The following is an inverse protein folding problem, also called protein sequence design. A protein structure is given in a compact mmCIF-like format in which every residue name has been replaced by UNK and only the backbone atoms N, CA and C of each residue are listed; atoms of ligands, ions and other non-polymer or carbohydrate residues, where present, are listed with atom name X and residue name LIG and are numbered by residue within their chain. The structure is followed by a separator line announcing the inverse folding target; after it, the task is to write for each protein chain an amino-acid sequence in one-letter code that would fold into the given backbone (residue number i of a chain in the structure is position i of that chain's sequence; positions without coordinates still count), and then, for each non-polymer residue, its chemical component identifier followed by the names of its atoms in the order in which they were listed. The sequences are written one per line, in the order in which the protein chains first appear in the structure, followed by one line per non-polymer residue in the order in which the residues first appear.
data_IF_020972430769
#
_entry.id   IF_020972430769
#
_cell.length_a   1.000
_cell.length_b   1.000
_cell.length_c   1.000
_cell.angle_alpha   90.00
_cell.angle_beta   90.00
_cell.angle_gamma   90.00
#
_symmetry.space_group_name_H-M   'P 1'
#
loop_
_entity.id
_entity.type
_entity.pdbx_description
1 polymer ?
#
# COMPACT_ATOMS: atom_id res chain seq x y z
N UNK A 1 -12.69 -42.06 23.93
CA UNK A 1 -11.83 -42.36 22.97
C UNK A 1 -12.25 -41.58 21.87
N UNK A 2 -12.50 -40.15 21.83
CA UNK A 2 -13.44 -39.06 20.74
C UNK A 2 -12.57 -38.84 19.50
N UNK A 3 -12.80 -39.72 18.42
CA UNK A 3 -11.64 -38.64 17.10
C UNK A 3 -12.00 -37.18 16.81
N UNK A 4 -11.61 -36.60 16.82
CA UNK A 4 -11.59 -35.67 16.48
C UNK A 4 -11.08 -35.71 14.98
N UNK A 5 -12.03 -36.02 13.40
CA UNK A 5 -11.34 -35.71 12.51
C UNK A 5 -11.64 -33.81 12.31
N UNK A 6 -9.93 -33.52 12.27
CA UNK A 6 -9.74 -32.01 11.99
C UNK A 6 -10.09 -32.02 10.09
N UNK A 7 -11.30 -31.12 9.67
CA UNK A 7 -11.12 -30.86 8.36
C UNK A 7 -10.22 -29.85 8.15
N UNK A 8 -9.37 -30.12 7.58
CA UNK A 8 -8.37 -29.09 6.97
C UNK A 8 -9.25 -28.45 5.74
N UNK A 9 -9.83 -27.18 5.89
CA UNK A 9 -9.87 -26.68 5.02
C UNK A 9 -8.73 -25.64 4.57
N UNK A 10 -8.50 -26.30 3.42
CA UNK A 10 -7.90 -25.45 2.08
C UNK A 10 -7.90 -24.89 1.81
N UNK A 11 -7.42 -22.97 1.80
CA UNK A 11 -7.75 -22.26 0.90
C UNK A 11 -7.41 -23.29 -0.39
N UNK A 12 -8.59 -22.65 -1.80
CA UNK A 12 -8.63 -22.68 -2.98
C UNK A 12 -7.96 -21.39 -3.32
N UNK A 13 -6.99 -21.12 -3.62
CA UNK A 13 -6.33 -20.48 -4.35
C UNK A 13 -6.76 -20.14 -5.66
N UNK A 14 -7.98 -19.43 -5.83
CA UNK A 14 -8.49 -18.90 -7.28
C UNK A 14 -7.07 -19.04 -8.06
N UNK A 15 -6.77 -19.47 -9.23
CA UNK A 15 -5.68 -18.65 -9.99
C UNK A 15 -5.88 -17.17 -10.42
N UNK A 16 -5.20 -16.46 -9.89
CA UNK A 16 -5.43 -15.01 -10.59
C UNK A 16 -5.54 -14.75 -12.22
N UNK A 17 -6.39 -14.47 -12.98
CA UNK A 17 -6.17 -14.39 -14.33
C UNK A 17 -4.92 -13.76 -14.95
N UNK A 18 -4.24 -14.19 -15.47
CA UNK A 18 -3.03 -13.93 -15.82
C UNK A 18 -3.37 -13.45 -17.45
N UNK A 19 -4.52 -13.52 -18.05
CA UNK A 19 -4.95 -13.38 -19.40
C UNK A 19 -6.21 -12.04 -19.61
N UNK A 20 -6.06 -11.69 -20.57
CA UNK A 20 -7.19 -10.21 -21.20
C UNK A 20 -7.71 -11.38 -21.56
N UNK A 21 -9.27 -11.91 -20.88
CA UNK A 21 -10.04 -12.88 -21.89
C UNK A 21 -10.01 -12.45 -23.63
N UNK A 22 -10.02 -13.66 -24.29
CA UNK A 22 -9.37 -13.16 -25.87
C UNK A 22 -11.08 -12.84 -26.54
N UNK A 23 -11.82 -12.53 -25.65
CA UNK A 23 -13.19 -11.81 -26.16
C UNK A 23 -13.49 -10.32 -26.11
N UNK A 24 -12.67 -10.06 -27.37
CA UNK A 24 -12.91 -8.75 -28.09
C UNK A 24 -13.36 -6.94 -27.26
N UNK A 25 -12.35 -6.15 -27.34
CA UNK A 25 -12.87 -5.07 -26.82
C UNK A 25 -13.23 -4.86 -25.07
N UNK A 26 -12.07 -5.35 -24.56
CA UNK A 26 -11.90 -4.95 -23.35
C UNK A 26 -11.90 -3.34 -22.78
N UNK A 27 -13.12 -2.69 -22.49
CA UNK A 27 -12.63 -1.42 -21.96
C UNK A 27 -13.60 -1.44 -20.63
N UNK A 28 -13.05 -0.67 -19.90
CA UNK A 28 -12.71 -0.95 -18.45
C UNK A 28 -13.80 0.81 -18.01
N UNK A 29 -14.27 0.67 -17.02
CA UNK A 29 -14.66 2.51 -16.81
C UNK A 29 -13.70 2.61 -15.91
N UNK A 30 -12.93 1.89 -15.12
CA UNK A 30 -11.26 2.87 -14.99
C UNK A 30 -10.07 1.97 -15.01
N UNK A 31 -9.49 2.34 -15.48
CA UNK A 31 -8.04 2.20 -15.42
C UNK A 31 -7.22 2.34 -14.42
N UNK A 32 -6.34 1.26 -13.56
CA UNK A 32 -5.75 1.87 -12.29
C UNK A 32 -4.13 1.44 -13.11
N UNK A 33 -3.66 2.26 -12.79
CA UNK A 33 -1.97 1.75 -13.48
C UNK A 33 -0.78 2.24 -11.57
N UNK A 34 -0.62 0.50 -11.51
CA UNK A 34 0.08 0.12 -10.42
C UNK A 34 -0.89 -0.19 -9.32
N UNK A 35 -0.62 -1.49 -8.73
CA UNK A 35 -1.22 -2.42 -8.13
C UNK A 35 -0.63 -1.74 -6.27
N UNK A 36 -0.37 -0.91 -6.21
CA UNK A 36 0.50 -0.88 -5.11
C UNK A 36 -0.48 -0.09 -4.21
N UNK A 37 0.03 0.98 -2.97
CA UNK A 37 -0.47 1.41 -1.73
C UNK A 37 -1.38 2.19 -2.25
N UNK A 38 -1.75 3.17 -3.06
CA UNK A 38 -2.96 4.03 -3.24
C UNK A 38 -3.67 3.20 -4.52
N UNK A 39 -3.22 2.58 -5.82
CA UNK A 39 -3.86 2.24 -6.59
C UNK A 39 -4.78 0.75 -6.47
N UNK A 40 -4.57 0.34 -5.59
CA UNK A 40 -5.54 -0.77 -4.53
C UNK A 40 -6.45 -0.20 -4.00
N UNK A 41 -6.45 0.68 -3.14
CA UNK A 41 -7.08 1.66 -2.31
C UNK A 41 -8.48 1.91 -3.04
N UNK A 42 -7.99 2.76 -4.15
CA UNK A 42 -8.61 3.34 -5.47
C UNK A 42 -9.38 2.63 -6.15
N UNK A 43 -8.91 1.03 -6.76
CA UNK A 43 -9.69 -0.08 -7.74
C UNK A 43 -10.63 -0.64 -6.52
N UNK A 44 -10.48 -0.73 -5.28
CA UNK A 44 -11.26 -1.35 -3.70
C UNK A 44 -12.98 -0.19 -3.90
N UNK A 45 -12.74 0.97 -3.77
CA UNK A 45 -13.57 1.65 -3.38
C UNK A 45 -14.25 2.16 -4.87
N UNK A 46 -13.68 2.15 -6.02
CA UNK A 46 -14.74 2.44 -7.10
C UNK A 46 -15.40 1.02 -8.12
N UNK A 47 -14.44 -0.37 -7.32
CA UNK A 47 -15.86 -1.49 -7.28
C UNK A 47 -16.93 -1.83 -6.28
N UNK A 48 -16.76 -1.12 -5.11
CA UNK A 48 -18.08 -1.19 -4.42
C UNK A 48 -18.98 -1.33 -5.22
N UNK A 49 -18.95 -0.23 -6.26
CA UNK A 49 -20.37 -0.21 -7.71
C UNK A 49 -20.35 -1.13 -8.32
N UNK A 50 -21.04 -2.32 -8.33
CA UNK A 50 -21.35 -3.22 -9.36
C UNK A 50 -21.43 -2.67 -10.65
N UNK A 51 -21.71 -2.07 -11.04
CA UNK A 51 -22.02 -1.68 -12.23
C UNK A 51 -20.70 -0.78 -13.03
N UNK A 52 -19.52 -0.58 -12.01
CA UNK A 52 -18.41 -0.19 -12.33
C UNK A 52 -17.70 -0.92 -12.38
N UNK A 53 -16.85 -1.46 -14.08
CA UNK A 53 -15.66 -2.53 -14.08
C UNK A 53 -14.48 -1.11 -13.80
N UNK A 54 -13.43 -2.22 -13.05
CA UNK A 54 -12.23 -1.65 -12.87
C UNK A 54 -11.20 -2.76 -13.32
N UNK A 55 -10.15 -1.86 -13.87
CA UNK A 55 -8.91 -2.97 -14.06
C UNK A 55 -8.05 -2.43 -13.56
N UNK A 56 -7.08 -3.26 -12.90
CA UNK A 56 -5.60 -2.82 -12.14
C UNK A 56 -4.57 -3.78 -12.97
N UNK A 57 -3.22 -2.80 -13.39
CA UNK A 57 -2.87 -3.16 -14.62
C UNK A 57 -1.19 -3.00 -13.47
N UNK A 58 -0.64 -3.90 -12.87
CA UNK A 58 0.35 -4.32 -11.84
C UNK A 58 1.65 -5.15 -12.34
N UNK A 59 3.40 -4.12 -12.69
CA UNK A 59 4.12 -4.81 -13.60
C UNK A 59 4.77 -6.02 -12.28
N UNK A 60 4.29 -6.66 -11.03
CA UNK A 60 4.82 -7.63 -10.48
C UNK A 60 3.46 -8.66 -10.47
N UNK A 61 4.45 -9.85 -10.10
CA UNK A 61 3.28 -11.05 -9.72
C UNK A 61 2.69 -10.33 -8.01
N UNK A 62 1.56 -11.91 -7.70
CA UNK A 62 1.01 -12.15 -6.26
C UNK A 62 2.37 -12.32 -5.74
N UNK A 63 2.50 -12.14 -4.08
CA UNK A 63 3.21 -12.29 -3.29
C UNK A 63 2.59 -12.92 -1.79
N UNK A 64 1.83 -12.96 -2.07
CA UNK A 64 0.48 -13.55 -0.54
C UNK A 64 1.74 -14.32 -0.06
N UNK A 65 1.94 -15.52 -0.34
CA UNK A 65 2.80 -16.63 -0.06
C UNK A 65 4.56 -16.57 0.13
N UNK A 66 5.29 -15.39 -0.28
CA UNK A 66 6.26 -14.93 -0.43
C UNK A 66 6.63 -14.93 1.45
N UNK A 67 7.82 -15.53 1.78
CA UNK A 67 8.39 -15.67 3.14
C UNK A 67 9.35 -14.09 3.61
N UNK A 68 9.78 -14.01 2.18
CA UNK A 68 10.06 -12.17 2.24
C UNK A 68 9.61 -11.19 2.39
N UNK A 69 8.25 -11.31 2.08
CA UNK A 69 6.78 -10.29 2.58
C UNK A 69 6.39 -10.28 3.69
N UNK A 70 6.07 -11.90 4.23
CA UNK A 70 5.22 -12.33 4.94
C UNK A 70 5.39 -11.77 6.71
N UNK A 71 6.97 -12.15 6.60
CA UNK A 71 7.54 -12.52 7.73
C UNK A 71 7.63 -10.92 8.71
N UNK A 72 7.21 -10.69 9.21
CA UNK A 72 7.59 -9.38 10.57
C UNK A 72 8.64 -8.99 10.95
N UNK A 73 9.52 -9.81 11.22
CA UNK A 73 10.73 -9.81 11.38
C UNK A 73 11.87 -9.71 10.29
N UNK A 74 11.36 -10.05 9.18
CA UNK A 74 12.03 -10.16 8.16
C UNK A 74 12.14 -8.61 7.03
N UNK A 75 12.27 -7.72 7.71
CA UNK A 75 12.82 -6.50 7.38
C UNK A 75 13.88 -5.90 6.42
N UNK A 76 13.87 -6.31 4.98
CA UNK A 76 15.23 -6.32 3.97
C UNK A 76 14.83 -7.39 3.21
N UNK A 77 14.65 -8.26 3.49
CA UNK A 77 14.55 -9.86 3.32
C UNK A 77 14.07 -10.12 2.06
N UNK A 78 13.65 -8.73 1.19
CA UNK A 78 12.43 -8.81 -0.41
C UNK A 78 13.57 -8.06 -1.10
N UNK A 79 14.88 -7.03 -0.43
CA UNK A 79 15.85 -5.77 -0.90
C UNK A 79 16.85 -6.82 -2.33
N UNK A 80 16.68 -6.32 -3.55
CA UNK A 80 17.26 -6.83 -4.31
C UNK A 80 17.02 -7.98 -4.85
N UNK A 81 16.01 -8.55 -4.66
CA UNK A 81 14.81 -9.59 -4.99
C UNK A 81 14.14 -9.25 -6.54
N UNK A 82 13.67 -10.13 -7.24
CA UNK A 82 12.92 -9.51 -8.21
C UNK A 82 11.25 -8.82 -8.09
N UNK A 83 10.97 -8.92 -6.81
CA UNK A 83 9.79 -7.82 -5.91
C UNK A 83 10.46 -6.48 -5.52
N UNK A 84 11.50 -6.10 -5.82
CA UNK A 84 12.33 -4.60 -5.82
C UNK A 84 12.62 -4.26 -7.03
N UNK A 85 12.19 -2.84 -7.82
CA UNK A 85 12.49 -2.58 -8.65
C UNK A 85 14.14 -1.94 -8.62
N UNK A 86 14.90 -1.52 -7.10
CA UNK A 86 16.48 -1.15 -7.01
C UNK A 86 16.69 -0.52 -7.95
N UNK A 87 15.65 0.76 -7.95
CA UNK A 87 16.40 1.57 -8.73
C UNK A 87 17.40 2.64 -8.32
N UNK A 88 18.65 2.71 -9.41
CA UNK A 88 19.69 3.27 -9.39
C UNK A 88 19.59 5.03 -10.18
N UNK A 89 20.09 6.01 -8.84
CA UNK A 89 20.23 7.35 -9.14
C UNK A 89 21.60 7.27 -10.15
N UNK A 90 21.44 8.72 -10.83
CA UNK A 90 22.70 9.24 -10.87
C UNK A 90 23.86 9.52 -9.68
N UNK A 91 25.45 9.72 -9.77
CA UNK A 91 25.91 9.95 -8.63
C UNK A 91 25.73 11.03 -7.82
N UNK A 92 25.39 10.75 -6.27
CA UNK A 92 24.94 11.82 -5.70
C UNK A 92 26.21 12.58 -5.03
N UNK A 93 26.78 13.74 -5.48
CA UNK A 93 27.67 14.68 -4.40
C UNK A 93 27.78 14.74 -3.49
N UNK A 94 26.78 15.11 -2.85
CA UNK A 94 26.46 15.04 -1.37
C UNK A 94 25.76 13.90 -0.70
N UNK A 95 26.11 12.44 -1.18
CA UNK A 95 25.86 11.02 -1.20
C UNK A 95 26.75 10.30 -0.71
N UNK A 96 28.32 10.95 -0.94
CA UNK A 96 29.34 10.64 -1.39
C UNK A 96 29.92 10.12 -2.83
N UNK A 97 29.64 10.79 -3.60
CA UNK A 97 29.79 10.32 -4.70
C UNK A 97 29.43 9.37 -5.68
N UNK A 98 28.25 8.71 -5.21
CA UNK A 98 28.37 7.50 -5.61
C UNK A 98 26.34 7.40 -5.96
N UNK A 99 26.05 6.59 -6.88
CA UNK A 99 24.44 6.20 -6.99
C UNK A 99 23.91 5.73 -5.78
N UNK A 100 23.13 5.92 -5.59
CA UNK A 100 21.92 5.15 -4.50
C UNK A 100 21.33 4.45 -4.93
N UNK A 101 20.68 3.65 -4.04
CA UNK A 101 19.74 2.47 -4.73
C UNK A 101 18.17 2.84 -3.88
N UNK A 102 17.18 3.38 -4.98
CA UNK A 102 16.00 3.53 -4.51
C UNK A 102 14.82 2.47 -4.40
N UNK A 103 14.73 1.84 -3.15
CA UNK A 103 14.12 0.97 -2.84
C UNK A 103 12.26 1.43 -3.46
N UNK A 104 11.66 0.12 -4.54
CA UNK A 104 10.18 0.41 -4.67
C UNK A 104 9.76 -1.14 -4.89
N UNK A 105 8.10 -1.31 -4.39
CA UNK A 105 7.72 -2.61 -4.17
C UNK A 105 7.54 -2.82 -5.62
N UNK A 106 8.12 -3.95 -6.47
CA UNK A 106 7.96 -4.61 -7.83
C UNK A 106 6.40 -5.97 -7.63
N UNK A 107 5.11 -5.25 -7.00
CA UNK A 107 4.62 -6.47 -6.59
C UNK A 107 3.16 -6.37 -6.43
N UNK A 108 2.28 -7.22 -6.48
CA UNK A 108 0.45 -6.77 -6.28
C UNK A 108 0.82 -6.39 -4.64
N UNK A 109 0.50 -4.83 -4.01
CA UNK A 109 0.05 -4.02 -3.10
C UNK A 109 1.94 -3.12 -3.05
N UNK A 110 2.08 -3.16 -4.11
CA UNK A 110 3.63 -2.22 -4.42
C UNK A 110 4.62 -2.30 -2.98
N UNK A 111 4.89 -0.93 -2.50
CA UNK A 111 5.75 -1.04 -1.87
C UNK A 111 5.32 -1.42 -0.07
N UNK A 112 4.39 -1.50 -0.26
CA UNK A 112 3.81 -1.99 1.81
C UNK A 112 4.00 -3.25 1.55
N UNK A 113 4.21 -3.84 0.25
CA UNK A 113 5.22 -5.40 0.29
C UNK A 113 6.61 -5.50 0.83
N UNK A 114 7.55 -4.24 1.16
CA UNK A 114 9.09 -4.61 1.36
C UNK A 114 9.20 -3.23 2.36
N UNK A 115 8.01 -2.32 2.51
CA UNK A 115 8.58 -1.19 3.43
C UNK A 115 8.99 -1.72 4.95
N UNK A 116 9.31 -0.81 5.90
CA UNK A 116 9.12 -1.83 7.53
C UNK A 116 8.05 -1.12 8.06
N UNK A 117 6.69 -1.06 7.78
CA UNK A 117 5.67 -1.60 8.01
C UNK A 117 5.41 -0.46 9.44
N UNK A 118 5.93 0.36 9.56
CA UNK A 118 5.22 1.70 10.17
C UNK A 118 4.16 2.31 9.95
N UNK A 119 3.19 2.36 11.09
CA UNK A 119 1.88 2.94 10.78
C UNK A 119 2.16 4.77 12.03
N UNK A 120 2.06 5.36 11.04
CA UNK A 120 1.90 6.53 11.75
C UNK A 120 1.25 7.76 11.06
N UNK A 121 0.95 8.68 11.49
CA UNK A 121 0.30 9.85 10.67
C UNK A 121 0.57 11.08 10.84
N UNK A 122 0.42 11.92 10.27
CA UNK A 122 1.58 13.13 9.84
C UNK A 122 0.60 13.98 11.23
N UNK A 123 1.78 14.80 11.74
CA UNK A 123 0.69 16.36 12.56
C UNK A 123 -0.27 16.90 12.02
N UNK A 124 -0.62 16.94 12.69
CA UNK A 124 -2.00 17.90 12.31
C UNK A 124 -1.77 19.20 11.54
N UNK A 125 -1.03 20.20 11.92
CA UNK A 125 -0.34 21.43 11.26
C UNK A 125 -0.10 20.66 9.91
N UNK A 126 0.71 19.70 9.92
CA UNK A 126 1.23 19.18 8.14
C UNK A 126 -0.19 18.90 7.13
N UNK A 127 -1.04 18.33 7.49
CA UNK A 127 -2.07 18.01 7.13
C UNK A 127 -3.04 19.28 6.64
N UNK A 128 -2.78 20.06 7.59
CA UNK A 128 -3.64 21.81 7.67
C UNK A 128 -2.86 22.60 6.49
N UNK A 129 -1.60 22.46 6.44
CA UNK A 129 -1.13 22.83 5.84
C UNK A 129 -1.49 23.00 4.38
N UNK A 130 -2.05 21.46 3.65
CA UNK A 130 -2.39 21.44 2.53
C UNK A 130 -3.95 22.29 2.28
N UNK A 131 -5.07 22.49 2.96
CA UNK A 131 -5.44 23.64 2.74
C UNK A 131 -5.12 24.81 3.02
N UNK A 132 -3.73 25.56 3.47
CA UNK A 132 -3.58 26.82 4.23
C UNK A 132 -2.84 27.14 2.18
N UNK A 133 -2.66 26.43 1.79
CA UNK A 133 -2.33 26.43 0.25
C UNK A 133 -2.75 25.86 -1.04
N UNK A 134 -4.13 26.03 -0.42
CA UNK A 134 -5.43 26.77 -1.40
C UNK A 134 -5.96 25.02 -1.80
N UNK A 135 -5.73 24.07 -0.93
CA UNK A 135 -6.80 23.19 -1.39
C UNK A 135 -7.81 22.75 -0.58
N UNK A 136 -8.71 23.61 -0.87
CA UNK A 136 -9.98 23.48 0.54
C UNK A 136 -10.64 22.38 0.70
N UNK A 137 -10.71 21.82 1.89
CA UNK A 137 -11.34 20.82 2.76
C UNK A 137 -10.23 19.87 3.37
N UNK A 138 -9.11 19.99 2.82
CA UNK A 138 -7.63 19.10 2.80
C UNK A 138 -7.16 19.26 3.92
N UNK A 139 -8.07 18.94 5.08
CA UNK A 139 -7.46 19.17 6.72
C UNK A 139 -7.43 18.24 7.71
N UNK A 140 -7.20 18.46 8.58
CA UNK A 140 -7.10 17.08 9.89
C UNK A 140 -8.29 16.92 10.05
N UNK A 141 -9.17 17.61 10.24
CA UNK A 141 -10.82 17.81 10.72
C UNK A 141 -11.01 16.83 9.90
N UNK A 142 -11.10 17.09 8.14
CA UNK A 142 -12.07 16.38 7.30
C UNK A 142 -11.48 15.14 6.80
N UNK A 143 -9.98 14.93 7.03
CA UNK A 143 -9.42 13.84 6.44
C UNK A 143 -8.86 12.48 7.89
N UNK A 144 -9.00 13.21 9.19
CA UNK A 144 -9.32 12.06 9.34
C UNK A 144 -10.28 11.33 9.89
N UNK A 145 -11.47 11.11 9.64
CA UNK A 145 -12.37 10.16 9.74
C UNK A 145 -12.13 9.50 8.91
N UNK A 146 -11.57 9.36 7.68
CA UNK A 146 -11.06 8.58 6.49
C UNK A 146 -9.57 7.86 6.60
N UNK A 147 -8.81 8.26 7.75
CA UNK A 147 -8.17 7.61 8.31
C UNK A 147 -8.11 6.10 9.48
N UNK A 148 -9.11 6.98 9.81
CA UNK A 148 -9.73 6.23 10.91
C UNK A 148 -10.98 4.58 10.08
N UNK A 149 -11.29 5.02 9.16
CA UNK A 149 -12.44 4.20 7.94
C UNK A 149 -11.54 3.06 7.12
N UNK A 150 -10.22 3.25 6.98
CA UNK A 150 -9.16 3.03 6.35
C UNK A 150 -8.24 1.74 7.24
N UNK A 151 -8.75 1.92 9.01
CA UNK A 151 -7.93 1.25 10.04
C UNK A 151 -8.65 -0.10 10.24
N UNK A 152 -8.30 -0.93 10.56
CA UNK A 152 -8.78 -2.03 11.73
C UNK A 152 -7.77 -2.72 12.62
N UNK A 153 -8.29 -1.57 13.55
CA UNK A 153 -6.75 -1.49 14.82
C UNK A 153 -7.36 -2.45 15.77
N UNK A 154 -5.81 -3.61 15.85
CA UNK A 154 -6.21 -4.35 16.94
C UNK A 154 -5.97 -4.02 18.23
N UNK A 155 -6.24 -4.40 19.38
CA UNK A 155 -6.38 -4.06 20.77
C UNK A 155 -4.98 -4.91 20.80
N UNK A 156 -4.03 -3.75 21.71
CA UNK A 156 -2.71 -4.42 22.66
C UNK A 156 -2.98 -5.56 23.76
N UNK A 157 -4.10 -5.67 24.48
CA UNK A 157 -4.92 -6.22 25.13
C UNK A 157 -4.73 -7.48 25.05
N UNK A 158 -5.42 -7.65 23.46
CA UNK A 158 -5.79 -8.95 23.14
C UNK A 158 -4.29 -9.74 22.72
N UNK A 159 -3.03 -9.40 23.09
CA UNK A 159 -1.93 -9.65 22.81
C UNK A 159 -0.94 -10.38 23.80
N UNK A 160 -0.64 -11.57 24.05
CA UNK A 160 0.31 -11.56 25.94
C UNK A 160 1.64 -11.19 25.60
N UNK A 161 2.09 -10.94 24.27
CA UNK A 161 3.53 -10.49 23.95
C UNK A 161 3.53 -8.93 23.94
N UNK A 162 2.68 -8.17 24.12
CA UNK A 162 2.50 -6.88 24.45
C UNK A 162 2.53 -6.10 25.98
N UNK A 163 2.16 -7.58 26.68
CA UNK A 163 1.83 -7.51 28.09
C UNK A 163 3.48 -6.34 28.98
N UNK A 164 3.43 -5.41 29.61
CA UNK A 164 4.53 -5.28 30.25
C UNK A 164 5.33 -4.35 28.99
N UNK A 165 5.44 -4.30 27.59
CA UNK A 165 5.77 -3.78 26.59
C UNK A 165 5.86 -2.62 26.77
N UNK A 166 5.11 -1.60 27.30
CA UNK A 166 5.33 -0.08 27.54
C UNK A 166 4.44 0.21 26.12
N UNK A 167 3.45 -0.34 25.48
CA UNK A 167 2.76 0.53 24.76
C UNK A 167 1.52 0.93 25.31
N UNK A 168 1.02 2.34 24.78
CA UNK A 168 0.02 3.13 24.77
C UNK A 168 -0.80 3.42 23.71
N UNK A 169 -1.97 3.96 23.85
CA UNK A 169 -2.79 4.37 22.73
C UNK A 169 -3.96 5.04 22.96
N UNK A 170 -4.25 5.89 22.16
CA UNK A 170 -6.04 6.58 22.31
C UNK A 170 -6.59 6.25 21.76
N UNK A 171 -7.93 5.18 22.11
CA UNK A 171 -8.90 4.73 21.43
C UNK A 171 -9.63 5.67 20.18
N UNK A 172 -9.87 6.92 20.78
CA UNK A 172 -10.49 7.87 19.81
C UNK A 172 -9.80 7.91 18.56
N UNK A 173 -8.12 8.13 18.53
CA UNK A 173 -7.46 8.09 17.45
C UNK A 173 -7.73 6.57 16.59
N UNK A 174 -7.92 5.97 17.08
CA UNK A 174 -8.06 4.52 15.95
C UNK A 174 -9.66 4.27 14.99
N UNK A 175 -9.46 3.21 13.98
CA UNK A 175 -10.99 2.87 13.66
C UNK A 175 -10.65 1.18 13.63
N UNK A 176 -11.62 0.95 13.97
CA UNK A 176 -11.89 -0.90 14.13
C UNK A 176 -12.54 -1.90 13.05
N UNK A 177 -12.67 -0.75 12.22
CA UNK A 177 -13.60 -1.57 11.00
C UNK A 177 -13.04 -1.50 9.61
N UNK A 178 -12.00 -1.06 9.92
CA UNK A 178 -11.25 -0.75 8.46
C UNK A 178 -10.51 -1.90 7.90
N UNK A 179 -10.18 -1.87 6.57
CA UNK A 179 -9.51 -3.21 6.16
C UNK A 179 -8.01 -3.82 6.43
N UNK A 180 -7.55 -1.65 6.96
CA UNK A 180 -6.06 -2.39 6.86
C UNK A 180 -6.44 -3.00 8.43
N UNK A 181 -5.06 -4.10 8.83
CA UNK A 181 -4.90 -4.14 10.16
C UNK A 181 -3.57 -3.16 10.53
N UNK A 182 -3.87 -2.78 11.68
CA UNK A 182 -3.45 -2.45 12.52
C UNK A 182 -2.52 -2.75 13.95
N UNK A 183 -1.53 -3.33 14.00
CA UNK A 183 -0.91 -3.66 15.49
C UNK A 183 0.20 -3.55 15.42
N UNK A 184 0.92 -4.72 16.43
CA UNK A 184 2.02 -5.10 16.54
C UNK A 184 2.47 -6.11 16.32
N UNK A 185 3.79 -6.40 15.92
CA UNK A 185 4.52 -7.61 15.79
C UNK A 185 5.09 -8.41 16.80
N UNK A 186 5.22 -9.47 17.23
CA UNK A 186 6.04 -10.43 18.42
C UNK A 186 7.08 -9.59 18.45
N UNK A 187 7.88 -9.69 17.24
CA UNK A 187 9.51 -9.01 17.13
C UNK A 187 9.54 -7.58 17.79
N UNK A 188 8.40 -6.91 18.18
CA UNK A 188 8.63 -5.39 18.43
C UNK A 188 8.06 -6.14 20.47
N UNK A 189 8.24 -7.24 20.81
CA UNK A 189 8.81 -7.70 22.05
C UNK A 189 10.34 -7.04 22.57
N UNK A 190 9.98 -6.15 23.82
CA UNK A 190 11.46 -6.02 24.22
C UNK A 190 11.81 -5.95 25.40
N UNK A 191 11.38 -6.76 26.33
CA UNK A 191 11.71 -6.95 27.83
C UNK A 191 11.88 -5.42 28.41
N UNK A 192 10.92 -4.80 28.28
CA UNK A 192 10.94 -3.42 29.06
C UNK A 192 11.89 -2.32 28.41
N UNK A 193 12.91 -2.91 27.13
CA UNK A 193 13.94 -1.95 27.04
C UNK A 193 12.99 -0.60 26.72
N UNK A 194 12.06 -0.51 26.19
CA UNK A 194 11.14 0.61 25.44
C UNK A 194 10.24 1.37 26.64
N UNK A 195 10.09 0.66 27.80
CA UNK A 195 9.84 1.53 28.85
C UNK A 195 11.53 2.40 30.02
N UNK A 196 12.28 1.72 29.65
CA UNK A 196 13.89 1.93 29.92
C UNK A 196 14.24 3.56 29.07
N UNK A 197 13.90 3.02 27.53
CA UNK A 197 14.05 4.34 26.85
C UNK A 197 13.30 5.63 26.90
N UNK A 198 12.08 5.30 27.01
CA UNK A 198 10.87 6.42 27.53
C UNK A 198 11.70 7.05 28.96
N UNK A 199 11.94 6.40 30.25
CA UNK A 199 12.44 7.41 31.21
C UNK A 199 13.48 7.59 30.95
N UNK A 200 14.40 7.46 30.08
CA UNK A 200 15.54 8.10 29.63
C UNK A 200 15.57 9.14 28.67
N UNK A 201 14.60 9.22 27.56
CA UNK A 201 14.54 10.26 27.07
C UNK A 201 13.27 11.27 27.66
N UNK A 202 12.62 11.25 28.93
CA UNK A 202 11.70 12.35 29.83
C UNK A 202 12.64 12.73 30.47
N UNK A 203 13.84 12.26 30.92
CA UNK A 203 15.40 13.12 31.74
C UNK A 203 15.89 14.35 30.87
N UNK A 204 15.35 13.96 29.52
CA UNK A 204 16.16 14.90 28.45
C UNK A 204 14.96 15.87 28.04
N UNK A 205 13.99 15.83 28.81
CA UNK A 205 12.78 16.66 28.51
C UNK A 205 11.73 15.92 27.10
N UNK A 206 12.03 15.15 26.98
CA UNK A 206 11.10 14.00 25.97
C UNK A 206 9.85 13.97 26.35
N UNK A 207 8.70 14.62 25.96
CA UNK A 207 7.55 13.62 26.63
C UNK A 207 7.18 12.25 26.14
N UNK A 208 6.56 11.18 27.02
CA UNK A 208 5.83 10.64 26.77
C UNK A 208 4.63 11.20 25.47
N UNK A 209 4.31 10.38 24.41
CA UNK A 209 3.28 10.66 23.47
C UNK A 209 2.79 9.21 23.77
N UNK A 210 1.72 9.33 23.95
CA UNK A 210 0.22 8.74 24.34
C UNK A 210 0.33 7.83 22.60
N UNK A 211 -0.12 7.92 21.86
CA UNK A 211 -0.10 7.60 20.72
C UNK A 211 0.04 8.74 19.13
N UNK A 212 0.55 8.44 18.54
CA UNK A 212 1.45 9.14 17.38
C UNK A 212 0.11 9.19 16.00
N UNK A 213 -1.07 8.41 16.26
CA UNK A 213 -1.98 8.54 15.36
C UNK A 213 -3.22 9.57 15.86
N UNK A 214 -2.88 10.54 16.69
CA UNK A 214 -3.86 11.08 16.83
C UNK A 214 -3.65 12.84 16.65
N UNK A 215 -2.81 13.05 15.52
CA UNK A 215 -2.38 14.12 14.92
C UNK A 215 -0.98 15.27 15.75
N UNK A 216 -0.49 14.51 16.92
CA UNK A 216 0.43 14.82 17.43
C UNK A 216 1.64 13.86 17.68
N UNK A 217 2.88 14.29 16.84
CA UNK A 217 3.96 13.66 17.07
C UNK A 217 5.64 13.46 17.24
N UNK A 218 4.87 14.78 18.54
CA UNK A 218 6.03 15.06 19.26
C UNK A 218 5.98 14.18 20.29
N UNK A 219 7.59 13.42 20.75
CA UNK A 219 7.83 12.92 22.11
C UNK A 219 8.06 11.34 21.61
N UNK A 220 8.22 10.21 22.95
CA UNK A 220 8.61 9.12 22.43
C UNK A 220 7.14 8.23 22.67
N UNK A 221 7.08 7.15 21.98
CA UNK A 221 6.07 6.38 21.55
C UNK A 221 6.74 5.00 20.79
N UNK A 222 5.92 3.97 21.25
CA UNK A 222 5.80 2.83 20.17
C UNK A 222 4.75 2.76 19.80
N UNK A 223 5.10 2.70 18.19
CA UNK A 223 3.92 2.91 17.13
C UNK A 223 3.48 1.27 16.74
N UNK A 224 2.09 1.41 16.32
CA UNK A 224 1.90 0.20 15.67
C UNK A 224 2.42 -0.14 14.18
N UNK A 225 2.27 -1.31 13.79
CA UNK A 225 2.59 -1.59 12.72
C UNK A 225 0.94 -1.95 11.47
N UNK A 226 1.94 -1.72 10.55
CA UNK A 226 0.91 -2.76 9.18
C UNK A 226 0.83 -4.35 9.26
N UNK A 227 -0.07 -4.75 10.24
CA UNK A 227 0.52 -6.03 10.60
C UNK A 227 -0.92 -6.74 11.30
N UNK A 228 -1.47 -7.76 10.78
CA UNK A 228 -1.87 -8.79 11.38
C UNK A 228 -1.35 -9.62 12.37
N UNK A 229 -1.28 -8.62 13.67
CA UNK A 229 -1.37 -9.59 15.28
C UNK A 229 -1.38 -10.79 15.50
N UNK A 230 -2.61 -11.23 14.70
CA UNK A 230 -3.19 -12.56 15.34
C UNK A 230 -2.30 -13.64 14.27
N UNK A 231 -2.32 -13.12 12.61
CA UNK A 231 -1.72 -14.40 12.12
C UNK A 231 0.47 -14.14 12.30
N UNK A 232 0.85 -12.85 12.86
CA UNK A 232 2.02 -12.37 12.77
C UNK A 232 2.45 -12.49 11.26
N UNK A 233 1.72 -11.45 10.53
CA UNK A 233 1.77 -11.41 9.18
C UNK A 233 2.03 -9.65 8.48
N UNK A 234 2.59 -9.77 7.83
CA UNK A 234 2.67 -8.18 7.11
C UNK A 234 1.04 -7.99 6.34
N UNK A 235 0.70 -6.73 6.78
CA UNK A 235 -0.69 -6.52 6.41
C UNK A 235 0.13 -5.51 4.97
N UNK A 236 -0.04 -5.97 4.11
CA UNK A 236 0.38 -4.81 2.88
C UNK A 236 -1.34 -4.91 2.27
N UNK A 237 -0.87 -3.61 1.32
CA UNK A 237 -2.40 -3.06 0.27
C UNK A 237 -2.91 -4.34 -0.24
N UNK A 238 -2.38 -5.35 -0.58
CA UNK A 238 -3.18 -6.41 -1.46
C UNK A 238 -4.17 -7.20 -0.26
N UNK A 239 -3.41 -7.26 0.86
CA UNK A 239 -3.96 -7.97 1.88
C UNK A 239 -5.08 -7.29 2.27
N UNK A 240 -5.37 -6.15 2.44
CA UNK A 240 -6.08 -5.54 2.94
C UNK A 240 -7.54 -5.24 2.33
N UNK A 241 -6.83 -4.34 0.66
CA UNK A 241 -7.86 -4.17 -0.15
C UNK A 241 -8.27 -5.05 -1.66
N UNK A 242 -7.02 -5.83 -1.65
CA UNK A 242 -7.88 -7.13 -2.88
C UNK A 242 -8.03 -8.73 -2.79
N UNK A 243 -7.05 -8.97 -1.92
CA UNK A 243 -7.83 -10.54 -1.64
C UNK A 243 -8.95 -11.10 -0.87
N UNK A 244 -9.47 -10.12 0.11
CA UNK A 244 -10.75 -10.38 0.55
C UNK A 244 -12.17 -10.10 -0.27
N UNK A 245 -11.76 -9.12 -1.03
CA UNK A 245 -12.20 -8.58 -2.39
C UNK A 245 -12.20 -9.54 -3.81
N UNK A 246 -11.35 -10.17 -3.88
CA UNK A 246 -11.11 -10.87 -5.42
C UNK A 246 -12.34 -11.61 -6.11
N UNK A 247 -13.16 -11.79 -5.16
CA UNK A 247 -14.63 -12.26 -5.70
C UNK A 247 -15.28 -11.62 -6.50
N UNK A 248 -14.87 -10.27 -6.26
CA UNK A 248 -16.12 -8.90 -6.76
C UNK A 248 -15.86 -9.27 -8.46
N UNK A 249 -16.75 -9.68 -9.52
CA UNK A 249 -16.76 -9.71 -10.29
C UNK A 249 -17.09 -8.59 -11.63
N UNK A 250 -16.57 -7.19 -11.00
CA UNK A 250 -15.90 -6.11 -11.58
C UNK A 250 -14.65 -6.01 -11.25
N UNK A 251 -14.00 -6.21 -10.40
CA UNK A 251 -12.65 -5.85 -10.43
C UNK A 251 -12.05 -6.99 -10.69
N UNK A 252 -10.68 -6.52 -11.32
CA UNK A 252 -10.00 -7.19 -12.51
C UNK A 252 -8.41 -6.58 -12.26
N UNK A 253 -7.55 -7.66 -12.42
CA UNK A 253 -6.20 -7.21 -12.30
C UNK A 253 -5.47 -8.16 -13.33
N UNK A 254 -4.32 -7.38 -13.47
CA UNK A 254 -3.30 -8.08 -14.41
C UNK A 254 -1.81 -7.95 -14.32
N UNK A 255 -1.58 -9.03 -13.72
CA UNK A 255 -0.39 -9.30 -12.80
C UNK A 255 0.60 -9.21 -13.74
N UNK A 256 1.91 -8.98 -13.59
CA UNK A 256 3.42 -9.58 -14.72
C UNK A 256 3.14 -8.49 -16.04
N UNK A 257 2.19 -7.45 -15.77
CA UNK A 257 1.96 -6.55 -16.96
C UNK A 257 2.39 -5.22 -16.96
N UNK A 258 3.18 -5.05 -17.46
CA UNK A 258 3.93 -3.62 -17.68
C UNK A 258 3.18 -2.26 -18.52
N UNK A 259 2.81 -1.18 -17.89
CA UNK A 259 2.22 -0.71 -18.47
C UNK A 259 2.91 0.73 -19.26
N UNK A 260 2.84 0.95 -20.65
CA UNK A 260 3.97 1.66 -20.95
C UNK A 260 3.72 2.94 -21.07
N UNK A 261 2.91 3.36 -21.78
CA UNK A 261 2.20 4.97 -22.12
C UNK A 261 0.89 4.84 -22.27
N UNK A 262 -0.17 5.95 -21.95
CA UNK A 262 -1.66 6.38 -22.35
C UNK A 262 -1.59 6.29 -23.73
N UNK A 263 -3.03 5.85 -23.97
CA UNK A 263 -3.45 6.18 -25.74
C UNK A 263 -4.39 7.34 -25.63
N UNK A 264 -4.37 8.18 -26.73
CA UNK A 264 -5.02 9.07 -26.88
C UNK A 264 -6.31 9.16 -27.78
N UNK A 265 -7.36 9.59 -27.57
CA UNK A 265 -8.58 10.11 -28.88
C UNK A 265 -7.85 10.71 -29.88
N UNK A 266 -8.29 9.97 -31.22
CA UNK A 266 -8.01 10.84 -32.56
C UNK A 266 -9.24 12.25 -32.09
N UNK A 267 -8.70 13.35 -31.52
CA UNK A 267 -9.64 14.08 -31.32
C UNK A 267 -8.96 15.55 -31.26
N UNK A 268 -10.11 17.00 -31.47
CA UNK A 268 -9.22 18.09 -31.23
C UNK A 268 -8.72 18.32 -29.70
N UNK A 269 -9.70 17.85 -28.57
CA UNK A 269 -8.89 17.54 -27.39
C UNK A 269 -8.40 16.84 -26.43
N UNK A 270 -7.36 16.75 -25.88
CA UNK A 270 -6.57 15.83 -25.57
C UNK A 270 -7.16 14.73 -24.55
N UNK A 271 -7.39 14.01 -24.61
CA UNK A 271 -8.16 12.99 -23.80
C UNK A 271 -7.56 11.58 -23.88
N UNK A 272 -7.58 11.09 -22.96
CA UNK A 272 -6.71 9.86 -22.27
C UNK A 272 -7.92 8.89 -22.93
N UNK A 273 -7.52 7.66 -23.54
CA UNK A 273 -8.73 6.98 -23.80
C UNK A 273 -8.36 5.25 -23.43
N UNK A 274 -6.99 5.07 -22.78
CA UNK A 274 -6.38 3.57 -22.71
C UNK A 274 -5.00 3.56 -21.90
N UNK A 275 -4.75 2.73 -22.09
CA UNK A 275 -3.15 2.41 -21.89
C UNK A 275 -2.56 1.18 -22.84
N UNK A 276 -1.42 1.60 -23.24
CA UNK A 276 -0.69 0.70 -24.25
C UNK A 276 0.25 -0.06 -22.95
N UNK A 277 0.31 -1.81 -22.84
CA UNK A 277 0.74 -1.89 -22.21
C UNK A 277 1.34 -3.58 -23.01
N UNK A 278 2.57 -4.01 -21.92
CA UNK A 278 2.85 -5.13 -22.17
C UNK A 278 2.80 -6.36 -21.64
N UNK A 279 2.15 -7.65 -21.74
CA UNK A 279 1.82 -8.47 -21.18
C UNK A 279 3.09 -9.71 -21.11
N UNK A 280 2.90 -10.73 -19.99
CA UNK A 280 3.55 -11.45 -19.22
C UNK A 280 4.51 -12.01 -20.60
N UNK A 281 3.90 -12.10 -21.78
CA UNK A 281 4.52 -12.97 -22.96
C UNK A 281 5.08 -11.90 -23.58
N UNK A 282 5.38 -10.77 -23.81
CA UNK A 282 5.76 -9.97 -24.54
C UNK A 282 4.97 -8.99 -25.24
N UNK A 283 3.85 -9.60 -25.66
CA UNK A 283 2.49 -9.00 -26.38
C UNK A 283 2.31 -7.53 -26.11
N UNK A 284 2.42 -6.62 -26.88
CA UNK A 284 1.77 -5.49 -26.81
C UNK A 284 0.60 -5.26 -27.06
N UNK A 285 -0.50 -4.97 -26.42
CA UNK A 285 -1.97 -4.56 -26.53
C UNK A 285 -2.28 -3.40 -25.88
N UNK A 286 -3.20 -2.74 -26.51
CA UNK A 286 -3.89 -1.76 -25.65
C UNK A 286 -5.34 -2.24 -24.88
N UNK A 287 -5.60 -1.63 -23.76
CA UNK A 287 -6.44 -1.44 -22.55
C UNK A 287 -7.38 -0.22 -22.32
N UNK A 288 -8.68 -0.49 -23.31
CA UNK A 288 -9.70 1.00 -23.40
C UNK A 288 -10.43 1.15 -21.66
N UNK A 289 -9.65 2.11 -21.50
CA UNK A 289 -10.45 3.33 -20.30
C UNK A 289 -11.96 4.16 -20.98
N UNK A 290 -13.25 3.61 -20.48
CA UNK A 290 -14.58 4.31 -20.59
C UNK A 290 -14.57 5.64 -20.52
N UNK A 291 -14.06 5.55 -18.81
CA UNK A 291 -14.37 7.11 -17.99
C UNK A 291 -12.56 7.69 -17.84
N UNK A 292 -11.87 7.26 -17.11
CA UNK A 292 -10.29 7.63 -16.87
C UNK A 292 -9.82 6.70 -16.63
N UNK A 293 -8.49 7.17 -16.99
CA UNK A 293 -7.03 6.45 -16.30
C UNK A 293 -6.34 6.91 -15.01
N UNK A 294 -6.09 5.85 -13.94
CA UNK A 294 -5.99 6.80 -12.63
C UNK A 294 -4.29 6.35 -12.65
N UNK A 295 -3.18 7.23 -12.79
CA UNK A 295 -2.02 6.99 -12.47
C UNK A 295 -1.73 6.88 -10.94
N UNK A 296 -1.08 5.45 -10.52
CA UNK A 296 -0.93 4.84 -9.25
C UNK A 296 0.56 4.29 -9.26
N UNK A 297 1.36 4.24 -10.02
CA UNK A 297 2.95 4.06 -10.35
C UNK A 297 3.33 4.29 -9.50
N UNK A 298 3.31 5.08 -8.43
CA UNK A 298 4.43 5.21 -7.41
C UNK A 298 5.45 6.51 -8.13
N UNK A 299 5.92 7.44 -6.98
CA UNK A 299 6.65 8.26 -7.12
C UNK A 299 7.67 8.68 -7.78
N UNK A 300 8.16 7.28 -8.24
CA UNK A 300 9.59 7.12 -9.12
C UNK A 300 8.96 6.85 -10.43
N UNK A 301 7.82 6.32 -10.65
CA UNK A 301 7.30 5.33 -12.62
C UNK A 301 6.20 6.68 -13.08
N UNK A 302 5.49 7.24 -11.84
CA UNK A 302 4.53 7.90 -12.37
C UNK A 302 4.59 9.11 -13.21
N UNK A 303 5.98 9.91 -12.87
CA UNK A 303 6.63 10.79 -14.04
C UNK A 303 7.28 9.77 -15.01
N UNK A 304 7.52 9.11 -15.05
CA UNK A 304 8.40 8.51 -16.06
C UNK A 304 6.95 7.84 -17.14
N UNK A 305 6.19 7.44 -16.41
CA UNK A 305 5.06 6.96 -17.78
C UNK A 305 4.27 7.94 -18.17
N UNK A 306 4.34 9.76 -17.32
CA UNK A 306 3.95 10.85 -17.81
C UNK A 306 4.35 10.98 -19.22
N UNK A 307 5.83 11.21 -19.12
CA UNK A 307 6.96 11.34 -19.92
C UNK A 307 6.74 10.50 -21.16
N UNK A 308 6.64 9.17 -20.80
CA UNK A 308 6.43 8.49 -21.81
C UNK A 308 5.00 8.61 -22.98
N UNK A 309 4.28 9.11 -22.17
CA UNK A 309 2.81 9.45 -22.57
C UNK A 309 2.83 11.02 -23.35
N UNK A 310 3.82 11.60 -23.75
CA UNK A 310 4.08 12.84 -24.09
C UNK A 310 3.87 14.02 -23.47
N UNK A 311 3.38 14.01 -21.76
CA UNK A 311 3.03 14.92 -21.03
C UNK A 311 4.64 15.28 -20.00
N UNK A 312 5.05 16.25 -20.41
CA UNK A 312 6.20 16.64 -19.42
C UNK A 312 6.42 17.78 -20.30
N UNK A 313 7.85 18.59 -19.60
CA UNK A 313 8.81 19.48 -20.23
C UNK A 313 9.28 18.99 -21.22
N UNK A 314 9.06 19.40 -22.72
CA UNK A 314 9.38 18.98 -24.38
C UNK A 314 11.41 19.39 -24.03
N UNK A 315 11.82 19.68 -23.22
CA UNK A 315 13.11 19.75 -23.02
C UNK A 315 13.72 18.24 -23.26
#
# INVERSE_FOLDING_TARGET
MRNFAAIALLPLAAAIPTHIPQSSQESYDYIVVGGGTAGLVVANRLSEQQNISVLVIEAGGSVYNNSNVTDTAGYGNAFGTSIDWAYQSVDQEYGGGKPQTLRAGKALGGSTTINGMAYTRAQDAQIDAWEAIGNEGWNWENLFPYFKKGEGFQMPSDYPFLQGSGVTYNSSSHGYEGPLKVGWAPAQENDGLAQTLNRTYQNFDVPCNEDLNGGNMVGFSLYPMTVDSKLDVREDAARAYYYPYQSRRNLHILLNTHANRLTWKDSEDVTANGVDVTLVNGTRTVVHAKREVILSAGSLRSPIFLEHSGIGNPQ
#
